data_IF_820942806366
#
_entry.id   IF_820942806366
#
_cell.length_a   1.000
_cell.length_b   1.000
_cell.length_c   1.000
_cell.angle_alpha   90.00
_cell.angle_beta   90.00
_cell.angle_gamma   90.00
#
_symmetry.space_group_name_H-M   'P 1'
#
loop_
_entity.id
_entity.type
_entity.pdbx_description
1 polymer ?
#
# COMPACT_ATOMS: atom_id res chain seq x y z
N UNK A 1 26.81 44.23 -19.26
CA UNK A 1 25.43 43.40 -19.89
C UNK A 1 24.99 43.23 -18.05
N UNK A 2 24.17 43.55 -17.53
CA UNK A 2 23.32 43.46 -15.93
C UNK A 2 23.43 41.50 -16.29
N UNK A 3 23.95 41.01 -15.02
CA UNK A 3 23.86 39.83 -15.16
C UNK A 3 21.78 40.04 -14.69
N UNK A 4 21.30 38.84 -15.55
CA UNK A 4 19.76 38.25 -15.45
C UNK A 4 19.46 38.03 -13.70
N UNK A 5 20.42 37.47 -13.24
CA UNK A 5 20.39 37.25 -12.08
C UNK A 5 20.30 38.13 -10.82
N UNK A 6 20.77 38.86 -11.41
CA UNK A 6 20.96 40.58 -10.25
C UNK A 6 19.62 41.17 -10.86
N UNK A 7 18.85 41.03 -12.04
CA UNK A 7 17.53 41.13 -11.86
C UNK A 7 16.61 40.71 -11.04
N UNK A 8 16.58 39.18 -11.09
CA UNK A 8 15.72 38.68 -10.51
C UNK A 8 15.59 38.67 -8.85
N UNK A 9 16.75 38.98 -8.46
CA UNK A 9 17.30 39.34 -6.58
C UNK A 9 16.42 40.21 -6.56
N UNK A 10 16.60 41.59 -7.15
CA UNK A 10 16.27 42.87 -6.93
C UNK A 10 14.69 42.60 -6.98
N UNK A 11 13.91 41.81 -8.24
CA UNK A 11 12.49 41.82 -8.29
C UNK A 11 11.93 41.01 -7.65
N UNK A 12 12.82 39.92 -6.82
CA UNK A 12 11.91 39.23 -6.17
C UNK A 12 11.05 39.28 -4.57
N UNK A 13 9.76 39.53 -5.11
CA UNK A 13 8.73 39.75 -3.38
C UNK A 13 8.31 38.55 -3.28
N UNK A 14 8.47 37.98 -2.08
CA UNK A 14 7.96 36.88 -1.32
C UNK A 14 6.55 37.16 -1.30
N UNK A 15 5.78 36.17 -2.26
CA UNK A 15 4.20 36.11 -2.61
C UNK A 15 3.84 34.91 -1.35
N UNK A 16 3.13 35.44 -0.25
CA UNK A 16 2.15 34.18 0.32
C UNK A 16 1.07 33.63 -0.41
N UNK A 17 0.61 32.75 -0.46
CA UNK A 17 -0.48 31.78 -0.77
C UNK A 17 -1.27 31.38 -0.02
N UNK A 18 -2.53 31.42 0.45
CA UNK A 18 -3.25 31.25 1.41
C UNK A 18 -3.97 30.05 0.38
N UNK A 19 -3.68 29.16 0.83
CA UNK A 19 -4.11 27.77 0.01
C UNK A 19 -5.32 27.28 0.63
N UNK A 20 -5.87 27.32 2.03
CA UNK A 20 -6.59 26.98 2.50
C UNK A 20 -8.02 27.77 1.73
N UNK A 21 -7.92 29.12 1.74
CA UNK A 21 -8.40 30.37 0.87
C UNK A 21 -9.05 29.67 -0.18
N UNK A 22 -7.85 29.48 -1.41
CA UNK A 22 -7.84 28.72 -2.86
C UNK A 22 -9.05 27.59 -3.17
N UNK A 23 -8.43 26.89 -2.04
CA UNK A 23 -9.03 25.01 -1.79
C UNK A 23 -10.63 25.40 -1.65
N UNK A 24 -11.02 26.21 -0.61
CA UNK A 24 -11.96 26.04 0.48
C UNK A 24 -12.04 25.64 1.47
N UNK A 25 -10.53 25.08 1.51
CA UNK A 25 -9.99 23.94 2.87
C UNK A 25 -10.14 24.13 4.44
N UNK A 26 -10.95 23.31 5.14
CA UNK A 26 -11.69 23.58 6.40
C UNK A 26 -10.65 22.65 7.37
N UNK A 27 -10.54 23.11 8.99
CA UNK A 27 -10.34 22.10 9.51
C UNK A 27 -10.78 20.75 9.22
N UNK A 28 -12.08 20.86 9.11
CA UNK A 28 -12.69 19.18 8.67
C UNK A 28 -12.69 18.24 8.13
N UNK A 29 -11.56 19.13 6.89
CA UNK A 29 -10.95 18.35 5.49
C UNK A 29 -10.08 17.30 6.06
N UNK A 30 -9.47 18.30 7.03
CA UNK A 30 -8.14 17.26 7.67
C UNK A 30 -8.20 16.65 9.06
N UNK A 31 -10.24 16.66 9.29
CA UNK A 31 -9.76 15.31 10.41
C UNK A 31 -9.91 13.98 9.84
N UNK A 32 -9.24 13.17 10.21
CA UNK A 32 -8.89 11.99 9.81
C UNK A 32 -10.50 10.95 10.34
N UNK A 33 -11.38 10.87 9.26
CA UNK A 33 -12.41 9.94 9.55
C UNK A 33 -11.64 8.81 9.88
N UNK A 34 -12.09 7.83 10.85
CA UNK A 34 -11.53 6.83 11.83
C UNK A 34 -12.34 6.00 10.91
N UNK A 35 -12.26 5.75 9.52
CA UNK A 35 -12.72 4.56 8.50
C UNK A 35 -11.99 3.12 8.89
N UNK A 36 -11.03 3.37 9.55
CA UNK A 36 -10.59 1.57 9.86
C UNK A 36 -11.53 1.70 11.50
N UNK A 37 -12.26 2.55 12.42
CA UNK A 37 -13.17 2.04 13.33
C UNK A 37 -14.35 1.77 12.81
N UNK A 38 -14.77 2.85 11.94
CA UNK A 38 -15.82 2.52 11.10
C UNK A 38 -16.54 1.52 10.83
N UNK A 39 -14.90 0.68 9.53
CA UNK A 39 -15.45 -0.28 9.09
C UNK A 39 -15.55 -1.83 10.23
N UNK A 40 -14.30 -1.60 11.19
CA UNK A 40 -14.48 -2.78 12.27
C UNK A 40 -16.35 -2.74 13.00
N UNK A 41 -16.90 -1.68 13.52
CA UNK A 41 -17.82 -1.57 13.55
C UNK A 41 -19.13 -2.11 12.77
N UNK A 42 -18.74 -1.62 11.45
CA UNK A 42 -19.68 -2.15 10.71
C UNK A 42 -19.26 -3.66 10.15
N UNK A 43 -18.45 -4.40 10.38
CA UNK A 43 -17.77 -5.58 10.22
C UNK A 43 -18.91 -6.51 11.54
N UNK A 44 -18.70 -6.16 12.69
CA UNK A 44 -19.45 -6.54 13.80
C UNK A 44 -20.51 -6.51 13.40
N UNK A 45 -21.20 -5.37 12.94
CA UNK A 45 -22.78 -5.05 12.73
C UNK A 45 -23.41 -6.07 11.91
N UNK A 46 -22.69 -6.78 10.75
CA UNK A 46 -22.77 -7.40 10.00
C UNK A 46 -22.63 -8.97 10.17
N UNK A 47 -21.71 -9.25 10.79
CA UNK A 47 -21.66 -10.27 11.92
C UNK A 47 -22.75 -10.28 12.83
N UNK A 48 -23.12 -9.51 13.73
CA UNK A 48 -23.70 -9.81 15.43
C UNK A 48 -25.46 -9.59 14.25
N UNK A 49 -25.64 -8.82 13.26
CA UNK A 49 -27.24 -8.66 12.72
C UNK A 49 -27.57 -9.47 12.07
N UNK A 50 -26.70 -10.42 11.15
CA UNK A 50 -27.65 -11.67 10.49
C UNK A 50 -28.22 -13.02 11.37
N UNK A 51 -27.50 -13.24 12.92
CA UNK A 51 -27.49 -14.15 13.60
C UNK A 51 -28.48 -13.48 14.50
N UNK A 52 -29.91 -13.46 14.66
CA UNK A 52 -30.67 -13.99 15.68
C UNK A 52 -30.34 -14.49 16.96
N UNK A 53 -30.55 -14.20 18.11
CA UNK A 53 -30.02 -14.43 19.18
C UNK A 53 -31.24 -16.12 19.41
N UNK A 54 -30.05 -16.95 19.84
CA UNK A 54 -30.69 -18.53 20.03
C UNK A 54 -30.20 -19.31 19.32
N UNK A 55 -29.37 -20.39 19.92
CA UNK A 55 -28.69 -21.85 19.03
C UNK A 55 -27.40 -20.87 18.05
N UNK A 56 -26.57 -21.29 18.87
CA UNK A 56 -25.42 -21.57 17.71
C UNK A 56 -24.39 -22.41 18.77
N UNK A 57 -24.25 -23.73 19.41
CA UNK A 57 -23.23 -24.23 19.56
C UNK A 57 -21.67 -24.11 19.34
N UNK A 58 -20.67 -23.24 19.81
CA UNK A 58 -19.45 -23.39 19.23
C UNK A 58 -18.79 -25.15 19.19
N UNK A 59 -19.15 -25.38 18.03
CA UNK A 59 -17.36 -25.96 17.69
C UNK A 59 -17.47 -26.12 16.00
N UNK A 60 -16.40 -24.46 15.33
CA UNK A 60 -15.93 -24.83 14.00
C UNK A 60 -15.27 -23.53 13.70
N UNK A 61 -14.27 -23.09 14.92
CA UNK A 61 -13.65 -22.62 14.25
C UNK A 61 -11.60 -22.91 14.49
N UNK A 62 -11.67 -24.16 14.46
CA UNK A 62 -10.26 -24.72 14.89
C UNK A 62 -10.04 -25.66 13.90
N UNK A 63 -10.35 -26.36 12.48
CA UNK A 63 -10.10 -26.59 11.37
C UNK A 63 -9.63 -26.24 10.09
N UNK A 64 -9.80 -24.88 9.96
CA UNK A 64 -9.64 -24.37 8.80
C UNK A 64 -8.31 -23.40 8.59
N UNK A 65 -7.04 -23.89 9.84
CA UNK A 65 -6.18 -23.64 10.10
C UNK A 65 -4.78 -23.88 9.27
N UNK A 66 -4.87 -24.45 8.29
CA UNK A 66 -4.15 -24.92 7.45
C UNK A 66 -3.89 -24.13 6.10
N UNK A 67 -2.75 -23.53 6.41
CA UNK A 67 -1.68 -22.68 5.67
C UNK A 67 -2.69 -21.37 4.93
N UNK A 68 -2.91 -20.50 5.46
CA UNK A 68 -3.04 -19.24 4.55
C UNK A 68 -2.00 -18.38 5.41
N UNK A 69 -0.89 -17.53 4.85
CA UNK A 69 -0.15 -16.79 5.14
C UNK A 69 -1.04 -15.51 5.66
N UNK A 70 -1.03 -14.89 6.45
CA UNK A 70 -1.85 -13.25 6.90
C UNK A 70 -1.31 -12.27 6.10
N UNK A 71 -2.56 -11.33 5.89
CA UNK A 71 -1.70 -10.32 4.62
C UNK A 71 -0.69 -9.71 5.43
N UNK A 72 -0.62 -9.43 6.55
CA UNK A 72 0.95 -8.68 7.51
C UNK A 72 2.05 -9.75 7.30
N UNK A 73 1.58 -11.04 7.24
CA UNK A 73 2.91 -11.40 6.96
C UNK A 73 3.55 -11.85 5.82
N UNK A 74 2.52 -12.03 4.51
CA UNK A 74 3.13 -11.35 3.40
C UNK A 74 3.72 -10.28 3.03
N UNK A 75 3.19 -8.71 3.33
CA UNK A 75 3.50 -7.64 3.01
C UNK A 75 4.76 -7.09 4.03
N UNK A 76 4.95 -7.61 5.34
CA UNK A 76 6.68 -7.61 5.77
C UNK A 76 7.24 -8.72 5.16
N UNK A 77 7.11 -10.07 4.43
CA UNK A 77 8.34 -10.62 3.78
C UNK A 77 7.78 -10.10 2.34
N UNK A 78 7.28 -9.30 1.91
CA UNK A 78 7.61 -8.00 0.70
C UNK A 78 8.30 -7.53 1.29
N UNK A 79 8.17 -6.37 2.45
CA UNK A 79 8.89 -5.57 2.73
C UNK A 79 10.16 -5.63 2.91
N UNK A 80 10.74 -6.89 3.24
CA UNK A 80 11.99 -7.58 3.65
C UNK A 80 12.62 -8.04 2.80
N UNK A 81 11.78 -8.89 2.05
CA UNK A 81 12.64 -8.81 -0.26
C UNK A 81 12.77 -8.04 -0.41
N UNK A 82 12.31 -7.39 -0.91
CA UNK A 82 12.16 -5.61 -1.28
C UNK A 82 13.89 -4.74 -0.47
N UNK A 83 13.74 -4.35 0.92
CA UNK A 83 14.76 -4.47 1.63
C UNK A 83 16.73 -4.81 0.77
N UNK A 84 16.65 -6.48 1.27
CA UNK A 84 17.39 -7.27 0.69
C UNK A 84 17.61 -6.84 -0.50
N UNK A 85 17.12 -7.35 -1.25
CA UNK A 85 17.31 -7.03 -2.87
C UNK A 85 18.11 -5.32 -3.01
N UNK A 86 17.51 -4.62 -2.86
CA UNK A 86 17.97 -2.99 -3.08
C UNK A 86 19.61 -3.18 -2.36
N UNK A 87 19.67 -3.65 -1.19
CA UNK A 87 21.35 -3.89 -0.67
C UNK A 87 22.21 -4.25 -1.93
N UNK A 88 21.59 -5.48 -2.72
CA UNK A 88 22.37 -6.32 -3.50
C UNK A 88 22.90 -5.24 -4.24
N UNK A 89 21.39 -5.08 -4.94
CA UNK A 89 21.79 -4.06 -6.23
C UNK A 89 22.34 -2.77 -6.13
N UNK A 90 22.29 -2.22 -4.71
CA UNK A 90 22.68 -1.33 -4.04
C UNK A 90 22.30 0.21 -4.54
N UNK A 91 21.01 -0.08 -4.90
CA UNK A 91 20.22 0.75 -5.55
C UNK A 91 18.79 1.36 -4.03
N UNK A 92 18.29 2.14 -3.89
CA UNK A 92 17.00 2.60 -2.88
C UNK A 92 15.99 1.28 -2.93
N UNK A 93 15.44 0.73 -1.99
CA UNK A 93 13.89 -0.23 -2.20
C UNK A 93 13.20 0.55 -2.88
N UNK A 94 12.64 1.64 -3.18
CA UNK A 94 11.38 2.05 -3.90
C UNK A 94 11.87 1.69 -5.63
N UNK A 95 13.09 1.55 -5.86
CA UNK A 95 13.31 1.46 -7.35
C UNK A 95 13.11 -0.21 -7.62
N UNK A 96 13.13 -0.94 -6.73
CA UNK A 96 12.56 -2.00 -6.76
C UNK A 96 11.45 -2.20 -6.99
N UNK A 97 10.33 -2.24 -5.93
CA UNK A 97 8.69 -1.82 -6.48
C UNK A 97 8.63 -0.71 -4.89
N UNK A 98 7.41 -0.01 -5.16
CA UNK A 98 6.85 1.10 -4.01
C UNK A 98 5.66 0.36 -2.77
N UNK A 99 5.28 0.99 -2.26
CA UNK A 99 4.10 0.42 -1.27
C UNK A 99 3.03 -0.21 -2.23
N UNK A 100 2.44 0.92 -2.90
CA UNK A 100 1.41 0.65 -3.82
C UNK A 100 1.19 -0.70 -4.41
N UNK A 101 2.34 -0.98 -5.17
CA UNK A 101 3.29 -2.31 -6.26
C UNK A 101 2.73 -3.44 -4.84
N UNK A 102 3.36 -3.30 -3.48
CA UNK A 102 3.09 -4.59 -2.56
C UNK A 102 1.65 -5.05 -2.20
N UNK A 103 0.99 -3.73 -2.29
CA UNK A 103 -0.31 -4.19 -2.08
C UNK A 103 -1.16 -4.98 -3.79
N UNK A 104 -0.74 -4.29 -4.17
CA UNK A 104 -1.29 -4.83 -5.56
C UNK A 104 -0.96 -6.40 -5.68
N UNK A 105 0.16 -6.82 -5.21
CA UNK A 105 0.81 -7.83 -5.55
C UNK A 105 -0.03 -9.07 -4.47
N UNK A 106 -0.29 -8.19 -3.37
CA UNK A 106 -1.35 -9.34 -2.37
C UNK A 106 -2.79 -9.36 -2.91
N UNK A 107 -3.04 -8.00 -3.18
CA UNK A 107 -4.50 -8.67 -3.73
C UNK A 107 -4.58 -9.40 -5.26
N UNK A 108 -3.67 -9.23 -5.71
CA UNK A 108 -3.79 -10.22 -7.27
C UNK A 108 -4.03 -11.50 -6.86
N UNK A 109 -2.66 -11.68 -5.93
CA UNK A 109 -1.85 -13.03 -5.61
C UNK A 109 -1.68 -13.57 -6.54
N UNK A 110 -0.28 -13.19 -7.36
CA UNK A 110 0.11 -14.01 -8.70
C UNK A 110 0.75 -15.02 -8.33
N UNK A 111 0.14 -16.25 -9.39
CA UNK A 111 0.53 -17.67 -9.42
C UNK A 111 1.77 -18.06 -10.31
N UNK A 112 2.12 -17.25 -11.58
CA UNK A 112 2.68 -17.16 -12.57
C UNK A 112 3.48 -15.84 -12.21
N UNK A 113 5.01 -15.58 -12.61
CA UNK A 113 5.50 -14.32 -12.43
C UNK A 113 5.20 -13.27 -13.43
N UNK A 114 4.49 -14.15 -14.68
CA UNK A 114 3.80 -13.29 -15.81
C UNK A 114 2.60 -12.51 -15.10
N UNK A 115 1.83 -12.97 -14.20
CA UNK A 115 0.68 -12.38 -14.20
C UNK A 115 0.95 -10.93 -13.46
N UNK A 116 2.27 -10.22 -12.96
CA UNK A 116 2.85 -9.34 -12.31
C UNK A 116 2.55 -8.27 -13.28
N UNK A 117 2.48 -8.65 -14.73
CA UNK A 117 2.63 -7.95 -15.81
C UNK A 117 1.05 -6.82 -15.63
N UNK A 118 0.32 -7.51 -15.18
CA UNK A 118 -1.16 -6.42 -14.72
C UNK A 118 -0.65 -5.45 -13.65
N UNK A 119 0.18 -5.19 -13.00
CA UNK A 119 0.62 -4.18 -11.75
C UNK A 119 1.37 -3.12 -12.41
N UNK A 120 0.76 -1.62 -11.86
CA UNK A 120 1.23 -1.00 -12.86
C UNK A 120 2.65 -0.90 -12.67
N UNK A 121 3.63 -0.49 -13.09
CA UNK A 121 5.29 -0.14 -13.16
C UNK A 121 6.23 -1.53 -12.68
N UNK A 122 5.29 -2.93 -12.85
CA UNK A 122 5.75 -3.76 -13.84
C UNK A 122 6.43 -3.72 -14.80
N UNK A 123 7.27 -3.97 -15.21
CA UNK A 123 7.63 -3.89 -16.71
C UNK A 123 8.23 -5.45 -16.67
N UNK A 124 8.24 -5.61 -18.09
CA UNK A 124 9.31 -6.86 -18.19
C UNK A 124 10.63 -7.17 -17.44
N UNK A 125 11.43 -6.47 -17.57
CA UNK A 125 13.04 -6.21 -16.63
C UNK A 125 12.48 -6.49 -15.15
N UNK A 126 11.95 -6.22 -15.03
CA UNK A 126 11.50 -6.23 -13.23
C UNK A 126 10.85 -7.54 -12.70
N UNK A 127 9.94 -7.90 -13.81
CA UNK A 127 9.25 -9.28 -13.63
C UNK A 127 10.77 -10.46 -14.00
N UNK A 128 11.14 -10.56 -14.99
CA UNK A 128 12.08 -11.18 -14.99
C UNK A 128 13.43 -11.12 -13.76
N UNK A 129 13.47 -10.26 -13.07
CA UNK A 129 14.92 -10.47 -11.92
C UNK A 129 13.77 -10.02 -10.77
N UNK A 130 12.43 -10.56 -10.08
CA UNK A 130 11.78 -10.36 -9.24
C UNK A 130 10.78 -11.36 -9.04
N UNK A 131 10.11 -11.21 -10.34
CA UNK A 131 8.95 -11.80 -10.40
C UNK A 131 9.06 -13.87 -9.96
N UNK A 132 9.83 -14.10 -10.17
CA UNK A 132 9.67 -15.57 -9.31
C UNK A 132 9.66 -15.17 -7.98
N UNK A 133 10.75 -14.88 -7.25
CA UNK A 133 11.24 -14.30 -6.22
C UNK A 133 9.90 -14.02 -5.12
N UNK A 134 9.53 -13.25 -5.92
CA UNK A 134 7.31 -12.94 -5.13
C UNK A 134 6.57 -13.81 -5.70
N UNK A 135 6.49 -14.55 -6.21
CA UNK A 135 5.55 -15.61 -6.57
C UNK A 135 5.83 -16.18 -5.29
N UNK A 136 7.41 -16.65 -5.26
CA UNK A 136 7.58 -17.77 -4.24
C UNK A 136 7.31 -17.75 -2.71
N UNK A 137 7.95 -15.89 -2.11
CA UNK A 137 7.34 -15.23 -1.15
C UNK A 137 5.41 -15.54 -0.49
N UNK A 138 4.63 -15.31 -2.06
CA UNK A 138 3.57 -15.48 -1.96
C UNK A 138 2.47 -16.70 -1.25
N UNK A 139 3.42 -17.67 -2.76
CA UNK A 139 2.95 -19.33 -2.00
C UNK A 139 3.36 -19.93 -1.00
N UNK A 140 4.34 -19.52 0.28
CA UNK A 140 5.17 -19.75 1.37
C UNK A 140 6.17 -21.00 1.33
#
# INVERSE_FOLDING_TARGET
MKDIGEFFIINNKSISYDYNKKYSLTEEDFMEQNIEKEIEEKILEEIYGEKGIDEVETPVLEEVKEKVKSYEEVFNALKEYRLNKSREEKVKPYFIYNNEMVEEIIKLKPEAKEDLISIKGFGPVKIEKYGQDIVDIIRG
#
